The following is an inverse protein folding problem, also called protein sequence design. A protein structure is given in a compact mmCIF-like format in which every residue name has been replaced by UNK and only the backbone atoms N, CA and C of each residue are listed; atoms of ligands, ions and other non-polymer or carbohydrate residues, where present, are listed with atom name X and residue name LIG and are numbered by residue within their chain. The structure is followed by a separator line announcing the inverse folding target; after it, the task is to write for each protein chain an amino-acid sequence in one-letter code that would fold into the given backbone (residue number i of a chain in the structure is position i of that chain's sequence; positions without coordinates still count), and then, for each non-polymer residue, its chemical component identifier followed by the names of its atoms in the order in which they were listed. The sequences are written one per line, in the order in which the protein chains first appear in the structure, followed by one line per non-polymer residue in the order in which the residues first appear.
data_IF_807692393829
#
_entry.id   IF_807692393829
#
_cell.length_a   1.000
_cell.length_b   1.000
_cell.length_c   1.000
_cell.angle_alpha   90.00
_cell.angle_beta   90.00
_cell.angle_gamma   90.00
#
_symmetry.space_group_name_H-M   'P 1'
#
loop_
_entity.id
_entity.type
_entity.pdbx_description
1 polymer ?
#
# COMPACT_ATOMS: atom_id res chain seq x y z
N UNK A 1 6.91 -44.29 39.91
CA UNK A 1 7.13 -43.91 38.24
C UNK A 1 6.14 -42.40 38.08
N UNK A 2 6.96 -41.69 37.58
CA UNK A 2 7.00 -40.25 37.19
C UNK A 2 6.96 -40.67 35.58
N UNK A 3 5.26 -39.91 35.07
CA UNK A 3 5.22 -40.02 33.39
C UNK A 3 5.79 -38.80 32.92
N UNK A 4 7.24 -39.00 32.27
CA UNK A 4 7.42 -37.92 31.63
C UNK A 4 6.99 -38.13 30.15
N UNK A 5 6.06 -36.71 30.33
CA UNK A 5 5.07 -35.94 28.85
C UNK A 5 6.34 -35.51 28.05
N UNK A 6 7.14 -35.99 27.22
CA UNK A 6 7.84 -35.56 25.84
C UNK A 6 7.38 -35.09 25.08
N UNK A 7 6.94 -33.29 25.60
CA UNK A 7 6.34 -32.52 24.71
C UNK A 7 7.22 -32.66 23.16
N UNK A 8 6.68 -32.88 22.57
CA UNK A 8 7.52 -32.83 20.99
C UNK A 8 6.82 -31.07 20.53
N UNK A 9 7.89 -30.32 20.43
CA UNK A 9 7.82 -29.24 19.93
C UNK A 9 7.02 -29.51 18.43
N UNK A 10 6.11 -29.34 17.99
CA UNK A 10 5.56 -29.21 16.72
C UNK A 10 6.78 -28.31 15.97
N UNK A 11 7.24 -28.51 15.18
CA UNK A 11 8.29 -27.93 14.38
C UNK A 11 7.47 -26.67 13.53
N UNK A 12 7.75 -25.20 13.74
CA UNK A 12 7.62 -24.74 12.95
C UNK A 12 7.64 -25.14 11.82
N UNK A 13 6.79 -25.70 11.12
CA UNK A 13 7.08 -25.56 9.19
C UNK A 13 6.99 -24.31 8.96
N UNK A 14 8.27 -24.06 8.70
CA UNK A 14 8.35 -22.66 7.62
C UNK A 14 7.06 -22.40 6.55
N UNK A 15 6.12 -21.24 6.73
CA UNK A 15 5.32 -20.71 5.97
C UNK A 15 5.21 -21.38 4.75
N UNK A 16 4.50 -21.81 3.89
CA UNK A 16 4.46 -22.44 2.78
C UNK A 16 5.00 -21.95 1.88
N UNK A 17 4.86 -20.39 1.66
CA UNK A 17 5.19 -19.15 1.03
C UNK A 17 6.69 -19.09 1.19
N UNK A 18 7.47 -18.54 -0.21
CA UNK A 18 8.79 -18.42 0.09
C UNK A 18 8.96 -16.67 1.57
N UNK A 19 10.09 -17.28 2.34
CA UNK A 19 10.29 -16.27 3.27
C UNK A 19 11.07 -14.86 2.71
N UNK A 20 11.05 -14.79 1.36
CA UNK A 20 11.34 -13.24 1.03
C UNK A 20 12.19 -13.98 -0.57
N UNK A 21 11.52 -12.63 -1.71
CA UNK A 21 11.73 -12.94 -2.97
C UNK A 21 13.02 -12.30 -3.15
N UNK A 22 13.90 -12.20 -4.33
CA UNK A 22 15.05 -12.11 -4.82
C UNK A 22 14.40 -10.88 -5.61
N UNK A 23 15.05 -9.55 -6.30
CA UNK A 23 14.35 -8.87 -6.90
C UNK A 23 14.18 -9.12 -8.42
N UNK A 24 14.43 -10.45 -9.05
CA UNK A 24 14.34 -10.47 -10.13
C UNK A 24 12.91 -11.97 -9.92
N UNK A 25 12.99 -12.30 -8.86
CA UNK A 25 11.27 -13.04 -8.45
C UNK A 25 10.54 -12.52 -8.31
N UNK A 26 10.49 -11.04 -7.46
CA UNK A 26 9.41 -9.98 -7.31
C UNK A 26 9.11 -9.17 -8.88
N UNK A 27 10.05 -9.09 -9.80
CA UNK A 27 9.43 -8.97 -10.79
C UNK A 27 8.77 -9.72 -11.55
N UNK A 28 9.04 -10.94 -11.71
CA UNK A 28 9.23 -11.87 -12.43
C UNK A 28 7.52 -12.57 -12.33
N UNK A 29 7.26 -12.15 -10.68
CA UNK A 29 5.98 -12.43 -10.16
C UNK A 29 5.01 -11.01 -10.83
N UNK A 30 5.50 -10.16 -10.42
CA UNK A 30 4.74 -8.77 -10.91
C UNK A 30 4.18 -9.20 -12.32
N UNK A 31 5.10 -9.18 -13.33
CA UNK A 31 5.25 -8.97 -14.61
C UNK A 31 4.43 -10.32 -15.24
N UNK A 32 4.76 -11.41 -14.74
CA UNK A 32 4.39 -12.81 -15.54
C UNK A 32 2.76 -13.37 -14.90
N UNK A 33 2.99 -12.18 -13.91
CA UNK A 33 1.12 -12.86 -13.54
C UNK A 33 -0.25 -11.86 -14.15
N UNK A 34 0.76 -10.93 -13.77
CA UNK A 34 -0.33 -10.08 -14.58
C UNK A 34 -1.13 -9.98 -16.05
N UNK A 35 -2.06 -9.33 -16.14
CA UNK A 35 -2.52 -9.21 -18.12
C UNK A 35 -2.27 -7.86 -18.23
N UNK A 36 -3.10 -7.45 -19.86
CA UNK A 36 -2.86 -6.12 -20.36
C UNK A 36 -3.68 -5.21 -19.16
N UNK A 37 -2.94 -4.28 -19.61
CA UNK A 37 -3.69 -2.89 -18.64
C UNK A 37 -5.75 -2.86 -19.18
N UNK A 38 -6.03 -2.25 -17.94
CA UNK A 38 -7.84 -1.89 -18.19
C UNK A 38 -8.10 -0.81 -17.92
N UNK A 39 -9.36 -0.56 -18.40
CA UNK A 39 -9.60 1.04 -17.75
C UNK A 39 -11.10 0.83 -16.54
N UNK A 40 -10.41 1.75 -15.34
CA UNK A 40 -11.42 2.00 -14.62
C UNK A 40 -11.21 3.75 -14.70
N UNK A 41 -12.95 3.52 -14.30
CA UNK A 41 -13.40 4.88 -14.36
C UNK A 41 -12.56 6.30 -13.57
N UNK A 42 -12.23 6.07 -12.87
CA UNK A 42 -11.61 6.94 -12.10
C UNK A 42 -10.17 6.27 -11.67
N UNK A 43 -8.57 8.04 -11.45
CA UNK A 43 -7.72 7.85 -10.82
C UNK A 43 -6.96 6.98 -9.39
N UNK A 44 -7.83 6.70 -9.12
CA UNK A 44 -8.15 6.81 -7.29
C UNK A 44 -7.46 6.37 -6.79
N UNK A 45 -6.38 7.48 -6.17
CA UNK A 45 -4.75 6.67 -5.53
C UNK A 45 -4.70 6.62 -3.48
N UNK A 46 -6.10 5.99 -3.87
CA UNK A 46 -6.49 6.38 -2.14
C UNK A 46 -7.69 5.33 -2.20
N UNK A 47 -8.32 4.83 -1.38
CA UNK A 47 -9.88 4.36 -0.48
C UNK A 47 -10.36 5.74 -0.73
N UNK A 48 -12.00 5.25 -0.70
CA UNK A 48 -12.88 6.39 0.38
C UNK A 48 -13.84 5.65 1.29
N UNK A 49 -13.70 4.42 1.30
CA UNK A 49 -14.32 3.74 2.51
C UNK A 49 -13.55 4.23 3.86
N UNK A 50 -14.92 4.96 4.81
CA UNK A 50 -14.40 5.03 6.03
C UNK A 50 -14.57 4.20 6.86
N UNK A 51 -15.23 2.42 6.84
CA UNK A 51 -15.50 1.45 7.58
C UNK A 51 -14.89 0.45 6.98
N UNK A 52 -14.14 0.30 6.25
CA UNK A 52 -12.94 -0.38 5.61
C UNK A 52 -12.53 -1.46 7.18
N UNK A 53 -12.33 -0.66 7.83
CA UNK A 53 -11.70 -1.41 9.27
C UNK A 53 -12.79 -1.90 10.01
N UNK A 54 -13.62 -1.71 9.91
CA UNK A 54 -15.25 -2.56 10.75
C UNK A 54 -14.67 -3.79 10.64
N UNK A 55 -14.65 -4.06 9.47
CA UNK A 55 -14.64 -5.97 8.95
C UNK A 55 -13.34 -6.08 9.95
N UNK A 56 -12.37 -5.92 10.41
CA UNK A 56 -11.01 -6.37 10.68
C UNK A 56 -10.95 -7.11 12.22
N UNK A 57 -11.84 -6.85 13.02
CA UNK A 57 -12.68 -7.29 14.44
C UNK A 57 -12.63 -8.39 14.01
N UNK A 58 -13.59 -9.01 13.05
CA UNK A 58 -14.97 -10.27 12.94
C UNK A 58 -13.53 -11.13 12.39
N UNK A 59 -12.82 -10.67 11.02
CA UNK A 59 -11.78 -11.16 10.53
C UNK A 59 -10.52 -11.95 11.48
N UNK A 60 -10.41 -11.12 12.50
CA UNK A 60 -9.21 -11.68 13.21
C UNK A 60 -9.66 -13.28 13.35
N UNK A 61 -11.06 -13.12 14.13
CA UNK A 61 -11.81 -14.38 14.51
C UNK A 61 -11.43 -15.75 13.76
N UNK A 62 -11.29 -15.87 12.21
CA UNK A 62 -11.13 -16.87 11.68
C UNK A 62 -10.28 -16.40 10.47
N UNK A 63 -9.44 -15.51 9.83
CA UNK A 63 -8.29 -15.47 9.31
C UNK A 63 -7.30 -15.68 10.46
N UNK A 64 -6.51 -16.59 9.52
CA UNK A 64 -5.12 -17.20 9.91
C UNK A 64 -3.90 -16.56 9.41
N UNK A 65 -2.96 -16.03 10.57
CA UNK A 65 -1.28 -15.40 10.23
C UNK A 65 -1.03 -16.05 9.69
N UNK A 66 0.30 -15.35 8.77
CA UNK A 66 1.14 -16.01 8.71
C UNK A 66 0.74 -16.81 7.01
N UNK A 67 -0.39 -16.19 6.74
CA UNK A 67 -1.06 -17.09 5.05
C UNK A 67 -0.83 -16.00 4.21
N UNK A 68 -1.61 -15.91 2.55
CA UNK A 68 -1.29 -15.06 2.07
C UNK A 68 -2.56 -14.28 1.98
N UNK A 69 -2.64 -12.85 1.99
CA UNK A 69 -3.63 -12.30 1.42
C UNK A 69 -3.84 -11.63 0.73
N UNK A 70 -5.20 -11.43 -0.40
CA UNK A 70 -5.18 -11.14 -1.66
C UNK A 70 -6.08 -9.68 -1.49
N UNK A 71 -5.92 -8.55 -2.44
CA UNK A 71 -6.80 -7.68 -2.16
C UNK A 71 -6.88 -6.28 -3.72
N UNK A 72 -7.63 -5.40 -3.95
CA UNK A 72 -7.74 -4.58 -4.93
C UNK A 72 -7.55 -3.21 -4.43
N UNK A 73 -6.86 -2.64 -5.09
CA UNK A 73 -6.93 -1.07 -4.93
C UNK A 73 -6.06 -0.56 -3.81
N UNK A 74 -5.40 0.56 -3.48
CA UNK A 74 -4.24 1.16 -3.01
C UNK A 74 -4.03 0.72 -2.04
N UNK A 75 -3.91 1.51 -0.59
CA UNK A 75 -3.08 1.34 0.66
C UNK A 75 -3.92 0.99 1.80
N UNK A 76 -5.62 0.73 1.64
CA UNK A 76 -6.20 0.16 2.14
C UNK A 76 -5.35 -1.24 2.66
N UNK A 77 -5.63 -1.70 1.49
CA UNK A 77 -4.49 -3.01 1.68
C UNK A 77 -3.59 -3.38 2.32
N UNK A 78 -2.78 -2.07 3.23
CA UNK A 78 -1.81 -1.90 4.08
C UNK A 78 -2.20 -2.30 5.30
N UNK A 79 -3.53 -1.80 5.46
CA UNK A 79 -4.11 -1.81 6.84
C UNK A 79 -4.54 -3.43 7.18
N UNK A 80 -4.96 -4.03 6.08
CA UNK A 80 -5.56 -5.57 6.36
C UNK A 80 -4.17 -6.27 6.39
N UNK A 81 -3.07 -5.96 5.48
CA UNK A 81 -1.39 -6.75 5.81
C UNK A 81 -1.42 -6.63 7.53
N UNK A 82 -1.26 -5.18 7.83
CA UNK A 82 -0.67 -4.83 9.46
C UNK A 82 -1.63 -5.59 9.83
N UNK A 83 -2.81 -5.84 9.99
CA UNK A 83 -3.76 -6.64 11.03
C UNK A 83 -3.35 -8.50 11.15
N UNK A 84 -3.74 -8.43 9.62
CA UNK A 84 -4.21 -10.16 9.53
C UNK A 84 -2.26 -10.41 9.59
N UNK A 85 -1.27 -10.20 9.34
CA UNK A 85 -0.30 -10.61 9.44
C UNK A 85 0.35 -11.47 8.48
N UNK A 86 0.11 -11.17 7.62
CA UNK A 86 0.35 -12.60 6.16
C UNK A 86 1.80 -12.95 6.33
N UNK A 87 2.08 -13.45 5.60
CA UNK A 87 3.58 -14.21 5.55
C UNK A 87 3.93 -13.82 3.41
N UNK A 88 2.74 -13.28 3.14
CA UNK A 88 2.62 -12.98 1.39
C UNK A 88 1.79 -12.26 0.91
N UNK A 89 1.82 -11.36 0.57
CA UNK A 89 0.29 -10.38 -0.06
C UNK A 89 0.72 -10.59 -1.65
N UNK A 90 -0.60 -10.44 -2.18
CA UNK A 90 -0.99 -9.84 -3.66
C UNK A 90 -1.97 -9.22 -3.86
N UNK A 91 -1.47 -7.32 -4.38
CA UNK A 91 -2.06 -6.77 -4.49
C UNK A 91 -2.91 -6.05 -6.09
N UNK A 92 -3.72 -7.05 -6.51
CA UNK A 92 -4.30 -7.12 -7.76
C UNK A 92 -5.61 -6.36 -8.45
N UNK A 93 -5.51 -5.60 -9.00
CA UNK A 93 -5.65 -3.87 -9.82
C UNK A 93 -5.78 -4.39 -11.61
N UNK A 94 -7.20 -3.61 -11.78
CA UNK A 94 -7.38 -3.62 -13.05
C UNK A 94 -6.20 -2.61 -13.75
N UNK A 95 -5.65 -1.34 -13.11
CA UNK A 95 -5.02 -0.64 -13.74
C UNK A 95 -3.76 -0.84 -13.43
N UNK A 96 -2.96 -0.46 -14.36
CA UNK A 96 -1.58 -0.51 -14.34
C UNK A 96 -1.22 0.51 -13.60
N UNK A 97 -1.53 1.62 -13.47
CA UNK A 97 -1.04 2.79 -12.53
C UNK A 97 -1.41 2.37 -11.19
N UNK A 98 -1.75 1.65 -10.80
CA UNK A 98 -2.11 0.72 -9.40
C UNK A 98 -0.90 -0.01 -8.87
N UNK A 99 -0.46 -0.58 -10.06
CA UNK A 99 0.77 -1.19 -10.03
C UNK A 99 1.82 -0.02 -9.42
N UNK A 100 2.05 0.90 -10.76
CA UNK A 100 3.03 1.85 -10.12
C UNK A 100 2.70 2.83 -8.63
N UNK A 101 1.98 2.99 -8.57
CA UNK A 101 1.50 3.28 -6.66
C UNK A 101 2.06 2.30 -5.84
N UNK A 102 1.71 1.23 -5.89
CA UNK A 102 2.16 -0.10 -4.89
C UNK A 102 3.83 0.13 -4.73
N UNK A 103 4.65 0.35 -6.50
CA UNK A 103 6.02 0.26 -6.54
C UNK A 103 6.59 1.76 -5.62
N UNK A 104 5.81 2.70 -6.05
CA UNK A 104 6.14 4.17 -5.25
C UNK A 104 6.12 4.06 -3.26
N UNK A 105 4.99 2.88 -3.14
CA UNK A 105 4.89 2.68 -1.58
C UNK A 105 5.89 2.41 -1.17
N UNK A 106 5.81 0.74 -1.95
CA UNK A 106 7.42 -0.05 -1.96
C UNK A 106 8.98 1.15 -1.38
N UNK A 107 8.94 1.95 -2.09
CA UNK A 107 10.08 2.34 -1.92
C UNK A 107 10.12 3.26 -0.91
N UNK A 108 9.21 4.15 -0.65
CA UNK A 108 8.42 4.85 0.60
C UNK A 108 8.98 4.20 1.86
N UNK A 109 8.29 3.10 1.76
CA UNK A 109 8.43 1.99 3.24
C UNK A 109 10.07 1.92 3.42
N UNK A 110 10.64 1.60 2.46
CA UNK A 110 12.31 1.48 2.31
C UNK A 110 13.02 1.98 2.74
N UNK A 111 12.66 3.91 1.98
CA UNK A 111 13.66 4.97 2.74
C UNK A 111 13.16 5.42 3.60
N UNK A 112 12.07 5.53 4.29
CA UNK A 112 11.61 5.41 5.63
C UNK A 112 11.91 5.17 7.22
N UNK A 113 12.23 5.88 8.06
CA UNK A 113 12.97 5.35 8.87
C UNK A 113 12.03 5.18 10.01
N UNK A 114 10.70 5.54 10.39
CA UNK A 114 9.91 5.68 11.27
C UNK A 114 8.48 6.16 10.38
N UNK A 115 6.96 6.28 10.74
CA UNK A 115 5.54 6.35 10.58
C UNK A 115 5.99 8.16 9.68
N UNK A 116 6.57 9.01 10.88
CA UNK A 116 6.54 10.52 10.84
C UNK A 116 7.54 10.48 9.44
N UNK A 117 8.37 9.89 9.11
CA UNK A 117 9.36 10.00 8.16
C UNK A 117 8.38 9.49 6.51
N UNK A 118 7.81 8.52 6.75
CA UNK A 118 7.18 8.45 5.72
C UNK A 118 5.77 8.86 5.41
N UNK A 119 5.33 9.80 6.30
CA UNK A 119 4.33 11.20 6.02
C UNK A 119 5.39 12.18 5.47
N UNK A 120 6.07 12.41 5.45
CA UNK A 120 7.22 13.61 5.50
C UNK A 120 7.59 13.47 3.56
N UNK A 121 7.89 12.08 3.55
CA UNK A 121 7.83 11.33 2.41
C UNK A 121 7.06 11.22 1.06
N UNK A 122 5.72 10.73 1.76
CA UNK A 122 5.00 10.64 0.78
C UNK A 122 3.93 12.49 0.54
N UNK A 123 3.85 12.82 1.48
CA UNK A 123 3.45 14.16 0.91
C UNK A 123 4.46 15.72 0.55
N UNK A 124 5.89 14.91 0.35
CA UNK A 124 6.84 15.68 0.01
C UNK A 124 6.97 16.86 1.16
N UNK A 125 6.67 16.80 2.44
CA UNK A 125 6.47 18.27 3.56
C UNK A 125 7.83 17.68 4.41
N UNK A 126 8.69 18.95 4.93
CA UNK A 126 9.75 19.35 5.74
C UNK A 126 8.96 18.25 7.09
N UNK A 127 9.38 17.13 7.68
CA UNK A 127 8.93 16.59 9.08
C UNK A 127 8.66 17.79 10.12
N UNK A 128 7.56 17.51 10.70
CA UNK A 128 7.30 18.93 11.66
C UNK A 128 8.17 18.45 12.91
N UNK A 129 8.52 19.31 13.79
CA UNK A 129 9.50 19.20 15.10
C UNK A 129 8.36 18.48 16.09
N UNK A 130 9.34 17.50 16.81
CA UNK A 130 8.60 16.90 17.87
C UNK A 130 8.11 15.69 17.78
N UNK A 131 7.38 15.45 16.35
CA UNK A 131 7.28 14.36 15.89
C UNK A 131 8.40 13.08 16.56
N UNK A 132 7.97 12.35 17.36
CA UNK A 132 8.39 11.11 17.61
C UNK A 132 7.73 9.73 17.34
N UNK A 133 8.73 8.28 17.34
CA UNK A 133 7.90 7.32 17.22
C UNK A 133 6.82 6.69 17.68
N UNK A 134 6.48 7.37 19.28
CA UNK A 134 5.68 7.48 20.15
C UNK A 134 4.46 8.00 19.70
N UNK A 135 4.11 9.19 18.43
CA UNK A 135 3.35 10.05 18.31
C UNK A 135 2.04 9.11 17.60
N UNK A 136 0.74 9.70 17.85
CA UNK A 136 -0.41 8.70 17.94
C UNK A 136 -0.61 9.54 15.91
N UNK A 137 -1.28 8.28 15.01
CA UNK A 137 -1.54 8.84 13.91
C UNK A 137 -2.25 10.32 13.65
N UNK A 138 -2.93 11.02 14.64
CA UNK A 138 -3.99 12.08 14.85
C UNK A 138 -2.89 12.59 15.53
N UNK A 139 -1.82 12.72 16.19
CA UNK A 139 -0.71 14.12 16.06
C UNK A 139 0.20 14.39 14.66
N UNK A 140 0.59 13.12 14.18
CA UNK A 140 1.37 12.78 13.00
C UNK A 140 0.58 14.20 11.82
N UNK A 141 -0.40 13.67 11.54
CA UNK A 141 -1.44 13.84 10.73
C UNK A 141 -1.82 15.81 10.61
N UNK A 142 -2.08 15.86 12.18
CA UNK A 142 -2.68 17.22 12.56
C UNK A 142 -1.22 18.42 12.12
N UNK A 143 0.29 17.33 12.43
CA UNK A 143 1.06 18.16 12.46
C UNK A 143 1.67 18.58 11.24
N UNK A 144 1.31 17.33 9.81
CA UNK A 144 1.34 17.52 8.22
C UNK A 144 0.78 18.32 7.62
N UNK A 145 -0.71 18.09 8.14
CA UNK A 145 -1.84 19.43 7.39
C UNK A 145 -1.43 20.37 7.56
N UNK A 146 -0.53 21.14 8.60
CA UNK A 146 0.07 22.57 9.01
C UNK A 146 1.28 22.82 8.06
N UNK A 147 2.09 22.06 7.58
CA UNK A 147 3.54 22.09 7.18
C UNK A 147 3.13 22.08 5.75
N UNK A 148 4.06 22.91 5.06
CA UNK A 148 3.97 23.02 3.39
C UNK A 148 4.68 22.42 3.12
N UNK A 149 4.19 22.04 1.58
CA UNK A 149 4.53 20.95 0.55
C UNK A 149 6.22 21.80 -0.28
N UNK A 150 7.01 21.15 0.23
CA UNK A 150 8.14 21.98 -0.64
C UNK A 150 8.95 21.12 -2.05
N UNK A 151 8.93 21.95 -3.04
CA UNK A 151 8.92 21.80 -4.50
C UNK A 151 10.39 20.93 -4.15
N UNK A 152 11.40 21.53 -4.09
CA UNK A 152 12.67 20.96 -3.33
C UNK A 152 13.00 18.86 -2.93
N UNK A 153 11.80 19.18 -1.43
CA UNK A 153 11.61 18.01 -1.18
C UNK A 153 11.26 16.83 -2.00
N UNK A 154 10.09 17.16 -2.81
CA UNK A 154 9.40 16.48 -3.64
C UNK A 154 10.23 16.14 -5.10
N UNK A 155 11.10 16.83 -5.74
CA UNK A 155 12.22 16.48 -6.57
C UNK A 155 13.01 15.67 -5.77
N UNK A 156 13.47 15.64 -4.54
CA UNK A 156 14.74 14.52 -3.82
C UNK A 156 13.75 13.45 -3.40
N UNK A 157 12.48 13.34 -3.07
CA UNK A 157 11.68 12.68 -3.01
C UNK A 157 11.84 11.14 -3.66
N UNK A 158 11.25 11.90 -5.04
CA UNK A 158 10.79 11.30 -6.71
C UNK A 158 12.28 10.57 -7.18
N UNK A 159 13.58 11.38 -6.69
CA UNK A 159 14.75 11.09 -7.26
C UNK A 159 15.08 9.66 -6.38
N UNK A 160 15.05 10.02 -5.20
CA UNK A 160 14.96 8.71 -4.05
C UNK A 160 14.42 7.31 -4.69
N UNK A 161 13.25 7.67 -4.99
CA UNK A 161 12.26 6.85 -5.14
C UNK A 161 12.51 5.91 -6.61
N UNK A 162 12.65 6.49 -7.20
CA UNK A 162 13.22 5.89 -8.97
C UNK A 162 15.03 5.21 -8.12
N UNK A 163 15.18 5.71 -7.53
CA UNK A 163 16.90 5.45 -7.20
C UNK A 163 16.81 3.67 -6.45
N UNK A 164 15.82 3.65 -5.59
CA UNK A 164 15.33 2.78 -4.95
C UNK A 164 15.17 1.29 -6.01
N UNK A 165 14.18 1.94 -6.64
CA UNK A 165 13.62 1.19 -7.78
C UNK A 165 14.81 0.77 -9.03
N UNK A 166 14.99 1.15 -9.16
CA UNK A 166 16.34 1.04 -10.25
C UNK A 166 17.54 0.32 -10.12
N UNK A 167 18.30 1.62 -9.42
CA UNK A 167 19.67 0.96 -8.60
C UNK A 167 19.65 0.10 -7.46
N UNK A 168 18.67 0.45 -6.95
CA UNK A 168 18.99 -0.63 -5.55
C UNK A 168 18.46 -2.39 -5.97
N UNK A 169 16.99 -1.94 -6.57
CA UNK A 169 16.34 -3.44 -7.06
C UNK A 169 16.38 -3.99 -8.18
N UNK A 170 17.27 -2.85 -9.15
CA UNK A 170 17.50 -3.14 -11.11
C UNK A 170 15.97 -3.89 -11.46
N UNK A 171 14.64 -2.88 -10.87
CA UNK A 171 13.93 -3.19 -11.36
C UNK A 171 13.61 -2.77 -12.74
N UNK A 172 13.14 -3.37 -14.04
CA UNK A 172 13.16 -3.03 -15.69
C UNK A 172 12.04 -2.22 -15.65
N UNK A 173 11.80 -0.94 -14.99
CA UNK A 173 10.96 -0.32 -15.57
C UNK A 173 10.60 0.57 -16.87
N UNK A 174 9.72 0.57 -17.48
CA UNK A 174 9.53 0.92 -18.85
C UNK A 174 8.92 3.12 -18.83
N UNK A 175 9.28 3.59 -19.43
CA UNK A 175 9.27 5.08 -19.19
C UNK A 175 7.37 5.94 -19.06
N UNK A 176 6.66 4.63 -19.62
CA UNK A 176 5.32 4.72 -18.89
C UNK A 176 5.25 4.36 -17.11
N UNK A 177 6.04 3.31 -16.62
CA UNK A 177 6.19 3.44 -15.13
C UNK A 177 6.40 4.47 -14.65
N UNK A 178 8.03 5.25 -15.00
CA UNK A 178 8.39 6.17 -14.37
C UNK A 178 7.41 7.68 -14.22
N UNK A 179 6.85 7.75 -15.57
CA UNK A 179 5.90 8.96 -15.65
C UNK A 179 4.33 8.72 -14.67
N UNK A 180 4.02 7.41 -14.61
CA UNK A 180 3.36 6.69 -13.45
C UNK A 180 3.72 7.37 -11.97
N UNK A 181 4.62 6.78 -11.66
CA UNK A 181 5.31 6.92 -10.64
C UNK A 181 5.47 8.50 -9.92
N UNK A 182 6.07 9.42 -11.36
CA UNK A 182 5.90 11.12 -11.59
C UNK A 182 4.77 11.30 -10.92
N UNK A 183 3.64 10.80 -11.66
CA UNK A 183 1.75 11.56 -11.68
C UNK A 183 1.30 11.14 -10.08
N UNK A 184 1.63 9.79 -9.74
CA UNK A 184 1.02 9.57 -8.39
C UNK A 184 1.88 10.27 -7.02
N UNK A 185 3.44 10.87 -7.29
CA UNK A 185 3.86 11.56 -5.88
C UNK A 185 3.73 12.55 -6.49
N UNK A 186 3.34 13.19 -7.44
CA UNK A 186 3.00 14.34 -7.59
C UNK A 186 1.36 15.06 -7.06
N UNK A 187 0.77 14.17 -7.09
CA UNK A 187 -0.87 14.15 -6.67
C UNK A 187 -0.70 14.18 -5.02
N UNK A 188 0.36 13.18 -4.49
CA UNK A 188 0.59 13.34 -3.12
C UNK A 188 0.83 14.54 -2.75
N UNK A 189 2.12 15.15 -3.15
CA UNK A 189 2.47 16.18 -3.23
C UNK A 189 2.03 17.48 -3.42
N UNK A 190 0.76 17.79 -4.16
CA UNK A 190 -0.22 18.71 -4.23
C UNK A 190 -1.24 18.56 -3.42
N UNK A 191 -1.88 17.65 -2.90
CA UNK A 191 -3.01 17.62 -2.05
C UNK A 191 -2.42 17.45 -0.27
N UNK A 192 -1.45 16.60 -0.58
CA UNK A 192 -0.74 16.82 0.66
C UNK A 192 -1.72 15.79 1.81
N UNK A 193 -1.98 15.86 2.57
CA UNK A 193 -2.85 14.62 3.76
C UNK A 193 -4.44 15.05 3.72
N UNK A 194 -4.81 15.86 2.68
CA UNK A 194 -6.14 16.44 2.43
C UNK A 194 -6.30 15.66 0.80
N UNK A 195 -5.89 15.31 0.55
CA UNK A 195 -5.77 14.27 -0.46
C UNK A 195 -6.87 13.37 -0.66
N UNK A 196 -8.08 13.30 -2.06
CA UNK A 196 -9.37 12.42 -1.11
C UNK A 196 -9.16 11.68 -2.61
N UNK A 197 -10.49 10.74 -2.69
CA UNK A 197 -10.46 10.17 -4.06
C UNK A 197 -11.03 10.70 -5.40
N UNK A 198 -11.47 12.03 -5.64
CA UNK A 198 -11.72 12.77 -6.77
C UNK A 198 -10.24 13.66 -6.73
N UNK A 199 -9.25 13.69 -6.09
CA UNK A 199 -8.01 14.29 -6.32
C UNK A 199 -7.61 13.84 -7.37
N UNK A 200 -7.38 14.94 -8.58
CA UNK A 200 -5.99 14.04 -9.74
C UNK A 200 -5.80 15.24 -10.45
N UNK A 201 -4.08 15.55 -10.84
CA UNK A 201 -3.64 16.18 -11.77
C UNK A 201 -3.78 16.54 -13.29
N UNK A 202 -4.57 15.39 -14.10
CA UNK A 202 -5.30 14.98 -14.77
C UNK A 202 -5.05 16.23 -15.81
N UNK A 203 -5.34 16.02 -17.20
CA UNK A 203 -4.68 17.47 -17.44
C UNK A 203 -6.12 17.68 -18.41
N UNK A 204 -7.05 18.57 -17.57
CA UNK A 204 -7.91 19.55 -17.80
C UNK A 204 -6.76 20.95 -17.11
N UNK A 205 -5.53 21.11 -16.27
CA UNK A 205 -4.44 21.60 -15.63
C UNK A 205 -3.55 20.88 -15.89
N UNK A 206 -2.04 20.92 -16.39
CA UNK A 206 -0.27 20.77 -16.58
C UNK A 206 -0.13 21.67 -15.33
N UNK A 207 0.58 21.38 -13.87
CA UNK A 207 0.72 22.37 -12.89
C UNK A 207 1.76 23.33 -13.36
N UNK A 208 1.77 24.57 -13.17
CA UNK A 208 2.60 25.51 -13.30
C UNK A 208 3.84 25.53 -12.24
N UNK A 209 4.59 24.51 -12.48
CA UNK A 209 5.71 25.04 -10.96
C UNK A 209 6.29 26.32 -11.15
N UNK A 210 6.03 27.28 -9.84
CA UNK A 210 6.82 28.06 -9.48
C UNK A 210 6.18 28.94 -8.77
N UNK A 211 6.79 28.73 -7.06
CA UNK A 211 6.21 29.57 -5.97
C UNK A 211 4.86 28.64 -5.45
N UNK A 212 4.61 27.72 -5.46
CA UNK A 212 3.15 26.89 -5.07
C UNK A 212 2.26 27.78 -4.03
N UNK A 213 1.37 28.24 -4.59
CA UNK A 213 0.23 29.03 -3.48
C UNK A 213 -1.03 27.60 -3.67
N UNK A 214 -1.46 27.31 -3.03
CA UNK A 214 -2.72 26.10 -3.00
C UNK A 214 -3.60 26.87 -3.06
N UNK A 215 -4.00 26.04 -4.09
CA UNK A 215 -5.49 26.87 -4.58
C UNK A 215 -6.61 25.78 -3.70
N UNK A 216 -7.63 26.26 -3.12
CA UNK A 216 -8.39 25.61 -2.17
C UNK A 216 -9.75 25.09 -3.48
N UNK A 217 -10.16 24.58 -2.95
CA UNK A 217 -11.74 23.61 -3.65
C UNK A 217 -11.08 23.01 -4.70
N UNK A 218 -11.95 21.82 -5.45
CA UNK A 218 -13.55 21.54 -4.89
C UNK A 218 -13.85 19.99 -5.03
N UNK A 219 -14.44 19.81 -4.30
CA UNK A 219 -15.12 18.21 -4.36
C UNK A 219 -15.58 17.30 -2.91
N UNK A 220 -16.81 16.88 -3.30
CA UNK A 220 -17.45 16.55 -1.91
C UNK A 220 -17.39 14.80 -1.67
N UNK A 221 -16.38 14.53 -1.42
CA UNK A 221 -16.60 13.65 -0.56
C UNK A 221 -15.77 12.95 0.44
N UNK A 222 -15.79 12.90 1.90
CA UNK A 222 -15.17 13.85 2.85
C UNK A 222 -14.40 13.21 3.44
N UNK A 223 -13.97 12.15 2.80
CA UNK A 223 -12.38 10.99 3.23
C UNK A 223 -11.35 11.35 2.59
N UNK A 224 -10.72 11.87 3.06
CA UNK A 224 -8.82 12.52 3.43
C UNK A 224 -8.09 11.17 3.65
N UNK A 225 -6.74 10.82 3.03
CA UNK A 225 -5.90 10.24 3.33
C UNK A 225 -5.64 10.31 4.99
N UNK A 226 -5.51 11.75 5.27
CA UNK A 226 -5.54 11.68 7.00
C UNK A 226 -6.83 10.93 7.83
N UNK A 227 -8.21 11.37 7.39
CA UNK A 227 -8.80 10.52 7.74
C UNK A 227 -8.91 9.32 7.79
N UNK A 228 -8.66 8.35 6.64
CA UNK A 228 -8.15 7.03 6.63
C UNK A 228 -7.45 6.45 7.69
N UNK A 229 -6.01 7.00 7.74
CA UNK A 229 -4.93 6.92 8.62
C UNK A 229 -5.50 6.69 10.36
N UNK A 230 -6.73 7.99 10.86
CA UNK A 230 -6.87 8.22 11.71
C UNK A 230 -8.39 7.42 12.34
N UNK A 231 -8.80 6.95 11.51
CA UNK A 231 -9.95 6.39 11.81
C UNK A 231 -9.74 4.83 12.73
N UNK A 232 -10.86 4.54 13.27
CA UNK A 232 -10.56 3.62 14.18
C UNK A 232 -11.59 2.16 13.72
N UNK A 233 -11.59 1.34 14.22
CA UNK A 233 -12.06 0.02 13.74
C UNK A 233 -13.95 -0.05 14.09
N UNK A 234 -14.30 1.12 14.98
CA UNK A 234 -15.82 0.92 15.60
C UNK A 234 -15.73 0.02 17.07
N UNK A 235 -14.42 -0.19 17.46
CA UNK A 235 -14.21 -0.57 18.70
C UNK A 235 -13.18 0.98 19.40
N UNK A 236 -12.75 1.34 18.78
CA UNK A 236 -12.28 2.47 19.68
C UNK A 236 -10.30 2.03 19.03
N UNK A 237 -9.73 1.45 18.12
CA UNK A 237 -9.20 0.78 18.02
C UNK A 237 -8.16 1.11 16.58
N UNK A 238 -7.45 1.77 16.42
CA UNK A 238 -6.68 2.22 15.37
C UNK A 238 -5.70 1.40 14.62
N UNK A 239 -6.20 0.95 13.36
CA UNK A 239 -5.33 -0.57 12.79
C UNK A 239 -4.58 0.12 11.29
N UNK A 240 -5.04 0.73 11.31
CA UNK A 240 -4.06 1.14 9.78
C UNK A 240 -2.30 1.50 10.19
N UNK A 241 -1.71 0.80 9.08
CA UNK A 241 -0.52 1.09 9.32
C UNK A 241 0.38 2.16 9.42
N UNK A 242 -0.14 3.16 9.47
CA UNK A 242 0.43 4.13 10.28
C UNK A 242 -0.03 4.07 11.72
N UNK A 243 -0.91 3.95 12.55
CA UNK A 243 -1.58 3.71 13.43
C UNK A 243 -0.36 3.58 14.54
N UNK A 244 0.41 2.43 14.47
CA UNK A 244 1.57 1.88 15.27
C UNK A 244 2.83 1.68 14.82
N UNK A 245 4.24 2.06 15.56
CA UNK A 245 4.92 1.74 14.95
C UNK A 245 5.40 0.34 14.64
N UNK A 246 4.51 -0.97 15.18
CA UNK A 246 4.47 -2.44 14.86
C UNK A 246 3.94 -2.83 13.89
N UNK A 247 2.99 -2.15 13.30
CA UNK A 247 1.96 -2.01 12.12
C UNK A 247 3.01 -1.31 10.94
N UNK A 248 3.74 -0.58 10.71
CA UNK A 248 4.48 0.41 9.93
C UNK A 248 5.83 -0.57 10.05
N UNK A 249 6.53 -0.89 10.98
CA UNK A 249 7.93 -1.88 10.81
C UNK A 249 7.50 -3.53 9.86
N UNK A 250 5.57 -3.85 10.14
CA UNK A 250 5.55 -5.24 9.73
C UNK A 250 5.72 -4.81 7.89
N UNK A 251 4.77 -4.04 7.90
CA UNK A 251 4.94 -3.57 6.64
C UNK A 251 6.14 -3.14 5.64
N UNK A 252 6.92 -1.75 6.42
CA UNK A 252 8.17 -1.97 6.05
C UNK A 252 9.10 -3.46 5.70
N UNK A 253 8.92 -4.28 6.65
CA UNK A 253 9.49 -5.69 6.47
C UNK A 253 8.95 -6.12 5.64
N UNK A 254 7.82 -6.39 5.23
CA UNK A 254 7.25 -7.03 4.52
C UNK A 254 7.41 -6.61 2.78
N UNK A 255 7.57 -5.07 2.87
CA UNK A 255 7.93 -4.82 1.25
C UNK A 255 9.78 -5.05 1.21
N UNK A 256 10.06 -4.68 2.15
CA UNK A 256 12.18 -5.17 2.26
C UNK A 256 12.45 -6.24 1.59
N UNK A 257 11.50 -7.58 2.22
CA UNK A 257 11.76 -9.01 2.14
C UNK A 257 10.44 -8.79 0.67
N UNK A 258 10.18 -8.20 -0.40
CA UNK A 258 9.41 -8.11 -1.03
C UNK A 258 7.88 -9.12 -1.28
N UNK A 259 7.70 -8.87 -0.46
CA UNK A 259 6.49 -10.14 -0.14
C UNK A 259 4.94 -9.54 -0.74
N UNK A 260 5.16 -8.21 -0.66
CA UNK A 260 4.02 -7.25 -1.36
C UNK A 260 4.13 -6.91 -2.45
N UNK A 261 3.28 -7.93 -3.51
CA UNK A 261 3.54 -7.94 -5.14
C UNK A 261 2.11 -7.34 -5.72
N UNK A 262 2.27 -6.46 -6.46
CA UNK A 262 1.11 -5.75 -7.21
C UNK A 262 1.16 -6.89 -8.61
N UNK A 263 -0.20 -6.68 -8.97
CA UNK A 263 -0.59 -7.21 -10.18
C UNK A 263 -1.42 -6.41 -11.06
N UNK A 264 -1.07 -6.47 -12.10
CA UNK A 264 -2.61 -5.98 -13.24
C UNK A 264 -3.35 -7.16 -13.46
N UNK A 265 -4.64 -6.78 -13.04
CA UNK A 265 -5.87 -7.97 -13.06
C UNK A 265 -7.21 -7.59 -13.52
N UNK A 266 -7.86 -7.82 -14.25
CA UNK A 266 -9.24 -7.78 -14.34
C UNK A 266 -9.72 -9.20 -13.58
N UNK A 267 -10.79 -8.52 -12.85
CA UNK A 267 -11.66 -9.82 -11.70
C UNK A 267 -12.36 -10.70 -12.73
N UNK A 268 -12.90 -10.23 -14.06
CA UNK A 268 -13.99 -10.69 -14.84
C UNK A 268 -12.62 -11.39 -15.62
N UNK A 269 -11.29 -11.03 -15.76
CA UNK A 269 -10.37 -11.15 -16.84
C UNK A 269 -10.23 -12.96 -16.49
N UNK A 270 -9.32 -13.89 -17.42
CA UNK A 270 -8.81 -14.91 -17.17
C UNK A 270 -7.56 -15.54 -17.08
N UNK A 271 -7.01 -14.36 -16.70
CA UNK A 271 -5.75 -14.91 -16.77
C UNK A 271 -4.99 -14.22 -15.05
N UNK A 272 -5.36 -13.40 -14.42
CA UNK A 272 -4.17 -12.43 -13.37
C UNK A 272 -4.95 -13.79 -12.16
N UNK A 273 -5.68 -13.57 -11.99
CA UNK A 273 -6.34 -14.31 -10.54
C UNK A 273 -5.99 -15.53 -10.40
N UNK A 274 -5.89 -15.98 -11.82
CA UNK A 274 -5.73 -17.77 -11.95
C UNK A 274 -4.37 -17.64 -12.04
N UNK A 275 -3.55 -17.08 -12.66
CA UNK A 275 -2.01 -17.27 -11.97
C UNK A 275 -1.86 -17.18 -10.57
N UNK A 276 -2.22 -16.71 -10.17
CA UNK A 276 -2.00 -16.15 -8.23
C UNK A 276 -2.33 -17.22 -8.44
N UNK A 277 -3.55 -17.96 -8.37
CA UNK A 277 -3.96 -18.77 -7.74
C UNK A 277 -3.05 -20.09 -7.87
N UNK A 278 -2.50 -20.41 -9.30
CA UNK A 278 -1.48 -21.45 -9.59
C UNK A 278 -0.43 -21.33 -9.25
N UNK A 279 0.32 -20.33 -8.43
CA UNK A 279 1.80 -19.71 -8.67
C UNK A 279 1.21 -20.47 -6.76
N UNK A 280 0.58 -19.65 -6.51
CA UNK A 280 -0.01 -20.25 -5.09
C UNK A 280 0.04 -22.00 -4.80
N UNK A 281 -0.69 -22.23 -5.49
CA UNK A 281 -0.43 -23.67 -5.43
C UNK A 281 0.45 -24.62 -5.61
N UNK A 282 1.52 -23.82 -6.33
CA UNK A 282 2.82 -24.09 -6.61
C UNK A 282 4.03 -24.57 -5.32
N UNK A 283 3.60 -23.26 -4.25
CA UNK A 283 4.23 -23.36 -3.31
C UNK A 283 3.61 -23.88 -2.51
N UNK A 284 2.29 -24.39 -2.45
CA UNK A 284 1.87 -24.53 -1.03
C UNK A 284 0.73 -23.69 -0.30
N UNK A 285 1.23 -22.02 -0.72
CA UNK A 285 0.40 -20.93 -0.68
C UNK A 285 -1.05 -20.83 -0.09
N UNK A 286 -2.06 -20.26 1.18
CA UNK A 286 -2.76 -20.60 1.19
C UNK A 286 -3.60 -19.11 1.62
N UNK A 287 -4.32 -19.15 0.77
CA UNK A 287 -5.17 -17.54 1.37
C UNK A 287 -6.47 -17.27 2.64
N UNK A 288 -5.87 -16.61 3.09
CA UNK A 288 -6.85 -16.39 4.45
C UNK A 288 -7.80 -14.90 4.39
N UNK A 289 -7.48 -14.26 3.57
CA UNK A 289 -8.45 -13.46 3.36
C UNK A 289 -8.38 -12.76 1.45
N UNK A 290 -9.16 -12.26 0.96
CA UNK A 290 -9.34 -12.03 0.02
C UNK A 290 -10.01 -10.27 0.15
N UNK A 291 -9.77 -8.92 -0.05
CA UNK A 291 -10.42 -7.69 0.01
C UNK A 291 -10.83 -7.55 -1.69
N UNK A 292 -12.08 -7.49 -1.34
CA UNK A 292 -13.29 -7.03 -2.85
C UNK A 292 -12.76 -5.50 -3.25
N UNK A 293 -12.81 -5.09 -2.07
CA UNK A 293 -13.93 -3.08 -2.26
C UNK A 293 -15.18 -3.83 -2.46
N UNK A 294 -15.74 -2.76 -3.76
CA UNK A 294 -17.15 -3.31 -4.42
C UNK A 294 -16.85 -3.38 -5.62
N UNK A 295 -15.70 -4.25 -6.12
CA UNK A 295 -15.33 -4.84 -7.15
C UNK A 295 -16.68 -5.42 -7.80
N UNK A 296 -17.39 -6.31 -6.80
CA UNK A 296 -18.44 -7.33 -7.12
C UNK A 296 -19.48 -6.62 -7.98
N UNK A 297 -19.97 -4.93 -7.42
CA UNK A 297 -21.26 -4.04 -8.29
C UNK A 297 -20.58 -3.99 -9.58
N UNK A 298 -19.46 -4.23 -10.44
CA UNK A 298 -19.20 -4.03 -11.37
C UNK A 298 -19.23 -5.20 -12.40
N UNK A 299 -18.77 -6.89 -12.09
CA UNK A 299 -18.70 -7.52 -12.51
C UNK A 299 -20.25 -7.98 -13.07
N UNK A 300 -21.18 -7.60 -12.72
CA UNK A 300 -22.85 -7.93 -13.25
C UNK A 300 -23.13 -6.48 -13.83
N UNK A 301 -22.93 -5.74 -14.21
CA UNK A 301 -23.20 -4.57 -15.30
C UNK A 301 -22.91 -4.97 -16.70
#
# INVERSE_FOLDING_TARGET
MYAQAIVVASGRTAPPVPAELTDKQFWSLSKDLSEEDGFFRSDNLLSNETSFQYVIPELLKTAKQGRVYLGVGPEQNFTYIAALKPAMAFIIDIRHGNLDVHLMYKALFELSKDRAEFVSRLFSRKRPDGLTATSTAAEIFDAYLKAEGSKEIYEENLRAVEDVLIKKHGLPLTAGDLDGLRWALSNYYQFGPSINYGSSLSVNVPPTIVGATGGYGFGSNGVTYASLMTSDDGTGQYRSYLGSEENFAFIKDLEARNLVVPVVGDFSGNKAIRAVADYLKGVGGMVSAFYLSNVEQFLFQ
#
